data_IF_977135077861
#
_entry.id   IF_977135077861
#
_cell.length_a   1.000
_cell.length_b   1.000
_cell.length_c   1.000
_cell.angle_alpha   90.00
_cell.angle_beta   90.00
_cell.angle_gamma   90.00
#
_symmetry.space_group_name_H-M   'P 1'
#
loop_
_entity.id
_entity.type
_entity.pdbx_description
1 polymer ?
#
# COMPACT_ATOMS: atom_id res chain seq x y z
N UNK A 1 -8.96 -7.34 12.01
CA UNK A 1 -8.72 -8.50 13.10
C UNK A 1 -7.85 -8.72 13.67
N UNK A 2 -7.32 -9.47 15.18
CA UNK A 2 -6.24 -9.46 15.88
C UNK A 2 -5.82 -10.64 15.45
N UNK A 3 -4.26 -10.22 15.63
CA UNK A 3 -3.19 -10.88 15.93
C UNK A 3 -3.32 -12.28 17.16
N UNK A 4 -2.73 -13.06 16.93
CA UNK A 4 -2.37 -14.17 17.76
C UNK A 4 -1.12 -13.68 18.74
N UNK A 5 -1.01 -13.40 19.89
CA UNK A 5 -0.17 -12.88 20.72
C UNK A 5 1.16 -13.66 21.14
N UNK A 6 0.91 -15.03 20.33
CA UNK A 6 2.52 -15.70 20.36
C UNK A 6 3.43 -15.96 19.21
N UNK A 7 2.23 -15.21 18.22
CA UNK A 7 2.32 -15.26 16.57
C UNK A 7 4.17 -14.72 16.75
N UNK A 8 5.30 -15.32 16.40
CA UNK A 8 6.42 -14.05 16.01
C UNK A 8 6.33 -13.60 14.94
N UNK A 9 7.02 -12.18 14.63
CA UNK A 9 7.35 -11.32 13.89
C UNK A 9 8.38 -11.37 12.87
N UNK A 10 8.48 -11.81 11.04
CA UNK A 10 9.80 -11.63 10.64
C UNK A 10 9.40 -10.09 10.03
N UNK A 11 10.58 -9.09 10.76
CA UNK A 11 10.85 -7.96 9.89
C UNK A 11 11.86 -7.65 8.98
N UNK A 12 12.29 -9.28 8.66
CA UNK A 12 13.39 -9.10 7.60
C UNK A 12 12.53 -8.85 6.20
N UNK A 13 11.05 -9.18 5.99
CA UNK A 13 9.92 -8.44 4.79
C UNK A 13 10.19 -7.40 5.46
N UNK A 14 10.08 -6.17 6.13
CA UNK A 14 9.92 -4.91 5.57
C UNK A 14 11.60 -4.24 5.76
N UNK A 15 11.59 -2.80 5.19
CA UNK A 15 12.36 -2.12 5.06
C UNK A 15 12.13 -0.77 5.58
N UNK A 16 13.24 0.18 6.84
CA UNK A 16 13.00 1.68 6.84
C UNK A 16 12.99 2.17 5.94
N UNK A 17 12.35 3.20 5.63
CA UNK A 17 12.47 4.06 3.92
C UNK A 17 12.97 5.41 4.67
N UNK A 18 14.38 5.17 5.00
CA UNK A 18 15.29 6.44 5.14
C UNK A 18 14.72 7.88 5.23
N UNK A 19 14.43 7.90 6.34
CA UNK A 19 14.09 9.89 6.67
C UNK A 19 13.68 9.84 7.89
N UNK A 20 14.49 10.21 8.93
CA UNK A 20 15.03 10.73 10.22
C UNK A 20 13.63 9.40 11.14
N UNK A 21 14.95 8.75 11.71
CA UNK A 21 14.83 7.78 12.97
C UNK A 21 13.19 7.91 13.83
N UNK A 22 12.39 7.16 14.13
CA UNK A 22 11.61 7.16 14.95
C UNK A 22 11.99 7.37 16.30
N UNK A 23 12.97 8.42 16.60
CA UNK A 23 12.95 9.24 18.06
C UNK A 23 11.99 10.16 18.18
N UNK A 24 11.46 9.94 19.10
CA UNK A 24 10.51 11.06 20.07
C UNK A 24 11.41 11.97 20.21
N UNK A 25 11.26 13.55 19.39
CA UNK A 25 12.17 14.62 19.34
C UNK A 25 11.70 16.03 18.94
N UNK A 26 11.08 17.21 19.52
CA UNK A 26 10.28 18.02 18.80
C UNK A 26 11.82 18.86 18.08
N UNK A 27 11.44 19.67 16.86
CA UNK A 27 12.14 20.89 16.81
C UNK A 27 11.87 21.43 15.27
N UNK A 28 10.91 22.40 14.91
CA UNK A 28 10.48 23.53 13.90
C UNK A 28 11.73 23.79 12.96
N UNK A 29 12.35 22.76 11.68
CA UNK A 29 13.04 23.16 10.78
C UNK A 29 12.28 24.36 9.64
N UNK A 30 12.07 25.28 9.42
CA UNK A 30 11.75 26.06 8.40
C UNK A 30 12.51 25.89 7.20
N UNK A 31 11.97 25.51 6.66
CA UNK A 31 12.73 25.42 4.77
C UNK A 31 11.63 26.40 3.99
N UNK A 32 12.44 27.21 3.32
CA UNK A 32 12.07 28.41 2.29
C UNK A 32 11.80 27.36 0.58
N UNK A 33 11.28 27.26 -0.05
CA UNK A 33 10.75 26.36 -1.30
C UNK A 33 10.31 25.68 -1.55
N UNK A 34 8.77 25.98 -1.14
CA UNK A 34 7.58 25.01 -1.53
C UNK A 34 7.07 25.80 -2.52
N UNK A 35 6.97 24.60 -4.20
CA UNK A 35 5.71 24.57 -5.10
C UNK A 35 4.70 24.43 -3.97
N UNK A 36 4.03 25.80 -3.92
CA UNK A 36 2.37 25.19 -4.02
C UNK A 36 1.56 24.49 -5.53
N UNK A 37 1.14 23.13 -4.87
CA UNK A 37 0.38 22.63 -5.85
C UNK A 37 -0.93 22.74 -4.41
N UNK A 38 -1.92 23.25 -5.35
CA UNK A 38 -3.07 23.11 -4.55
C UNK A 38 -3.45 22.32 -4.30
N UNK A 39 -3.65 22.73 -2.51
CA UNK A 39 -3.75 20.85 -2.17
C UNK A 39 -5.11 20.86 -1.96
N UNK A 40 -5.43 19.84 -2.76
CA UNK A 40 -7.12 19.55 -2.78
C UNK A 40 -6.91 17.63 -2.89
N UNK A 41 -7.69 16.85 -1.94
CA UNK A 41 -7.66 15.26 -1.99
C UNK A 41 -7.94 14.90 -3.58
N UNK A 42 -8.62 16.03 -4.29
CA UNK A 42 -8.67 15.01 -5.63
C UNK A 42 -6.50 15.07 -6.42
N UNK A 43 -5.84 15.69 -5.62
CA UNK A 43 -4.38 15.14 -6.54
C UNK A 43 -3.78 14.02 -6.04
N UNK A 44 -4.33 13.67 -4.77
CA UNK A 44 -3.57 12.55 -4.11
C UNK A 44 -4.21 11.12 -5.25
N UNK A 45 -5.21 11.29 -6.09
CA UNK A 45 -5.90 10.32 -6.81
C UNK A 45 -4.75 10.20 -8.02
N UNK A 46 -4.48 11.42 -8.02
CA UNK A 46 -3.59 11.48 -9.62
C UNK A 46 -2.31 10.96 -9.04
N UNK A 47 -1.87 11.16 -8.25
CA UNK A 47 -0.70 11.34 -8.30
C UNK A 47 -0.06 9.89 -7.80
N UNK A 48 -1.05 8.96 -7.03
CA UNK A 48 -1.04 7.74 -7.02
C UNK A 48 -0.89 6.80 -8.30
N UNK A 49 -1.84 7.63 -9.21
CA UNK A 49 -1.98 7.14 -10.65
C UNK A 49 -0.33 7.15 -11.43
N UNK A 50 -0.01 8.42 -11.27
CA UNK A 50 1.47 8.54 -11.78
C UNK A 50 2.59 7.96 -11.18
N UNK A 51 2.10 7.65 -9.86
CA UNK A 51 3.45 6.84 -9.46
C UNK A 51 3.20 5.50 -9.71
N UNK A 52 2.52 4.82 -9.90
CA UNK A 52 2.33 3.44 -10.73
C UNK A 52 2.62 3.11 -11.93
N UNK A 53 2.09 4.10 -12.84
CA UNK A 53 1.73 4.31 -14.48
C UNK A 53 2.34 5.47 -15.27
N UNK A 54 3.47 5.84 -14.70
CA UNK A 54 3.84 6.68 -15.36
C UNK A 54 5.11 8.11 -15.25
N UNK A 55 5.68 7.85 -14.79
CA UNK A 55 6.97 8.97 -14.82
C UNK A 55 7.26 9.47 -16.25
N UNK A 56 6.69 9.83 -17.17
CA UNK A 56 6.78 9.84 -18.54
C UNK A 56 6.03 11.19 -18.82
N UNK A 57 6.87 12.39 -19.05
CA UNK A 57 6.91 13.84 -19.59
C UNK A 57 5.66 14.73 -19.46
N UNK A 58 5.29 15.68 -18.38
CA UNK A 58 5.12 16.59 -18.65
C UNK A 58 5.73 17.77 -17.39
N UNK A 59 7.21 17.68 -17.83
CA UNK A 59 7.89 18.84 -17.25
C UNK A 59 8.78 18.50 -18.46
N UNK A 60 8.48 19.13 -19.76
CA UNK A 60 8.85 19.88 -21.23
C UNK A 60 8.93 21.10 -20.82
N UNK A 61 9.98 21.78 -20.49
CA UNK A 61 9.97 23.56 -19.78
C UNK A 61 11.96 23.38 -19.98
N UNK A 62 12.87 24.14 -20.98
CA UNK A 62 13.12 25.33 -21.58
C UNK A 62 14.76 24.90 -21.14
N UNK A 63 15.60 24.84 -21.58
CA UNK A 63 17.18 24.84 -21.26
C UNK A 63 17.40 26.96 -21.30
N UNK A 64 18.51 26.55 -20.29
CA UNK A 64 18.77 27.61 -19.75
C UNK A 64 20.51 27.36 -19.20
N UNK A 65 21.63 27.40 -20.13
CA UNK A 65 22.68 27.57 -19.68
C UNK A 65 23.53 28.56 -18.68
N UNK A 66 23.88 27.79 -18.11
CA UNK A 66 24.68 28.50 -16.81
C UNK A 66 26.41 27.98 -16.12
N UNK A 67 27.04 28.63 -16.39
CA UNK A 67 28.36 28.14 -16.18
C UNK A 67 28.68 27.38 -14.67
N UNK A 68 29.84 26.85 -14.37
CA UNK A 68 30.27 25.77 -12.98
C UNK A 68 31.07 27.22 -11.83
N UNK A 69 30.50 26.81 -11.25
CA UNK A 69 30.90 26.79 -9.95
C UNK A 69 31.37 25.93 -8.77
N UNK A 70 32.64 25.81 -8.66
CA UNK A 70 33.03 24.55 -7.54
C UNK A 70 32.53 24.85 -6.28
N UNK A 71 32.00 23.86 -5.69
CA UNK A 71 31.74 23.95 -4.26
C UNK A 71 32.17 22.37 -3.82
N UNK A 72 33.10 22.55 -2.27
CA UNK A 72 33.63 21.67 -1.61
C UNK A 72 32.80 20.78 -1.13
N UNK A 73 33.75 19.64 -1.30
CA UNK A 73 33.47 18.23 -1.36
C UNK A 73 33.37 17.75 0.42
N UNK A 74 32.37 17.62 0.80
CA UNK A 74 31.55 17.59 1.76
C UNK A 74 31.78 15.80 2.10
N UNK A 75 32.55 15.43 2.82
CA UNK A 75 32.83 14.09 3.03
C UNK A 75 31.44 13.36 3.36
N UNK A 76 30.92 12.42 2.54
CA UNK A 76 29.85 11.50 3.13
C UNK A 76 30.19 10.77 3.77
N UNK A 77 30.39 10.72 4.95
CA UNK A 77 30.60 9.74 6.04
C UNK A 77 30.08 8.20 5.70
N UNK A 78 31.11 6.86 6.00
CA UNK A 78 30.19 5.96 5.42
C UNK A 78 29.42 5.37 6.10
N UNK A 79 27.72 5.29 5.63
CA UNK A 79 26.83 4.24 6.99
C UNK A 79 27.72 3.13 7.28
N UNK A 80 28.02 2.83 8.06
CA UNK A 80 28.38 1.74 9.15
C UNK A 80 27.36 0.42 9.03
N UNK A 81 28.17 -0.60 7.45
CA UNK A 81 28.14 -1.90 7.35
C UNK A 81 28.57 -2.71 8.24
N UNK A 82 27.92 -3.42 9.41
CA UNK A 82 28.87 -4.55 10.12
C UNK A 82 29.23 -5.39 9.01
N UNK A 83 30.11 -6.21 9.77
CA UNK A 83 31.49 -7.28 8.64
C UNK A 83 30.70 -8.39 8.08
N UNK A 84 29.27 -8.18 8.42
CA UNK A 84 28.56 -9.49 7.37
C UNK A 84 27.57 -8.53 6.93
N UNK A 85 27.76 -7.30 6.18
CA UNK A 85 26.50 -6.96 5.42
C UNK A 85 24.85 -6.91 5.80
N UNK A 86 25.15 -7.08 7.27
CA UNK A 86 23.67 -7.12 7.27
C UNK A 86 23.34 -5.46 7.91
N UNK A 87 22.06 -5.25 6.74
CA UNK A 87 21.75 -3.80 6.95
C UNK A 87 20.52 -3.62 8.67
N UNK A 88 20.68 -2.90 9.46
CA UNK A 88 20.20 -3.13 10.62
C UNK A 88 18.79 -3.48 10.86
N UNK A 89 18.46 -4.85 11.29
CA UNK A 89 17.43 -5.16 11.83
C UNK A 89 17.14 -3.83 13.12
N UNK A 90 17.47 -3.43 13.62
CA UNK A 90 17.23 -2.05 14.45
C UNK A 90 15.55 -1.13 14.97
N UNK A 91 15.60 -1.13 13.69
CA UNK A 91 14.37 -0.08 13.59
C UNK A 91 13.36 -0.49 13.98
N UNK A 92 13.14 -1.74 13.67
CA UNK A 92 11.96 -2.56 13.92
C UNK A 92 11.86 -3.29 15.07
N UNK A 93 12.70 -3.58 16.12
CA UNK A 93 13.19 -4.04 16.77
C UNK A 93 12.20 -4.33 18.13
N UNK A 94 11.05 -3.62 18.57
CA UNK A 94 10.19 -3.69 19.40
C UNK A 94 8.85 -4.52 18.87
N UNK A 95 8.82 -5.01 17.78
CA UNK A 95 7.99 -5.28 16.54
C UNK A 95 8.38 -7.31 16.44
N UNK A 96 8.00 -7.63 17.91
CA UNK A 96 8.51 -9.24 18.06
C UNK A 96 7.00 -10.39 18.09
N UNK A 97 6.45 -9.79 18.72
CA UNK A 97 5.02 -10.79 18.42
C UNK A 97 3.79 -10.22 17.74
N UNK A 98 2.60 -11.03 17.67
CA UNK A 98 1.21 -10.40 17.36
C UNK A 98 0.86 -9.52 18.66
N UNK A 99 1.58 -10.10 19.59
CA UNK A 99 0.51 -8.79 20.60
C UNK A 99 1.40 -7.22 20.49
N UNK A 100 2.44 -7.27 20.20
CA UNK A 100 3.25 -5.92 19.49
C UNK A 100 2.22 -5.55 18.80
N UNK A 101 1.93 -6.40 17.40
CA UNK A 101 0.84 -5.73 16.01
C UNK A 101 0.03 -5.21 16.75
N UNK A 102 -1.19 -5.69 17.75
CA UNK A 102 -2.33 -5.01 18.70
C UNK A 102 -2.05 -4.16 18.75
N UNK A 103 -0.68 -3.71 19.47
CA UNK A 103 -0.85 -2.36 19.90
C UNK A 103 -0.06 -1.30 19.05
N UNK A 104 0.66 -1.62 17.88
CA UNK A 104 1.10 -0.60 17.19
C UNK A 104 1.14 -0.91 15.61
N UNK A 105 0.87 0.53 14.88
CA UNK A 105 0.55 -0.09 13.76
C UNK A 105 1.60 -0.04 12.65
N UNK A 106 2.98 0.39 13.43
CA UNK A 106 4.18 -0.29 12.31
C UNK A 106 4.63 -1.82 12.93
N UNK A 107 3.91 -2.08 13.68
CA UNK A 107 3.91 -3.71 14.18
C UNK A 107 3.16 -4.32 13.38
N UNK A 108 1.47 -4.07 13.30
CA UNK A 108 0.53 -4.13 12.61
C UNK A 108 1.13 -4.82 11.10
N UNK A 109 1.53 -3.28 10.06
CA UNK A 109 2.35 -3.45 8.80
C UNK A 109 3.05 -4.70 8.87
N UNK A 110 3.85 -5.01 9.78
CA UNK A 110 4.51 -6.20 9.25
C UNK A 110 3.96 -7.25 9.92
N UNK A 111 3.06 -7.49 10.65
CA UNK A 111 2.28 -8.55 10.77
C UNK A 111 0.97 -8.85 10.03
N UNK A 112 0.39 -8.07 9.19
CA UNK A 112 -0.06 -8.20 7.80
C UNK A 112 0.83 -8.37 6.37
N UNK A 113 2.01 -8.18 6.37
CA UNK A 113 3.00 -8.08 5.42
C UNK A 113 3.46 -9.88 5.85
N UNK A 114 3.60 -10.14 7.00
CA UNK A 114 4.22 -11.91 7.16
C UNK A 114 2.84 -12.21 6.34
N UNK A 115 1.48 -12.04 7.24
CA UNK A 115 0.59 -13.05 6.68
C UNK A 115 0.19 -13.17 4.95
N UNK A 116 0.16 -11.54 4.63
CA UNK A 116 0.03 -11.87 3.02
C UNK A 116 0.92 -12.47 2.44
N UNK A 117 2.48 -12.48 3.09
CA UNK A 117 3.33 -13.14 2.27
C UNK A 117 3.15 -14.41 2.24
N UNK A 118 3.12 -14.86 3.55
CA UNK A 118 2.67 -16.07 3.42
C UNK A 118 1.72 -16.80 2.88
N UNK A 119 0.41 -16.15 2.94
CA UNK A 119 -0.35 -16.87 2.10
C UNK A 119 -0.37 -16.74 0.47
N UNK A 120 0.00 -15.94 -0.16
CA UNK A 120 0.64 -15.89 -1.58
C UNK A 120 1.59 -16.93 -2.04
N UNK A 121 2.73 -17.25 -0.96
CA UNK A 121 3.83 -17.89 -0.92
C UNK A 121 3.12 -19.58 -1.55
N UNK A 122 2.08 -20.03 -1.00
CA UNK A 122 1.50 -20.88 -0.21
C UNK A 122 0.42 -21.18 -1.46
N UNK A 123 -0.38 -19.90 -2.12
CA UNK A 123 -1.65 -19.99 -2.94
C UNK A 123 -0.56 -19.73 -4.61
N UNK A 124 0.07 -19.06 -4.80
CA UNK A 124 0.65 -18.64 -6.38
C UNK A 124 1.08 -20.21 -6.74
N UNK A 125 1.71 -21.14 -6.05
CA UNK A 125 1.86 -22.29 -7.16
C UNK A 125 1.00 -23.50 -7.21
N UNK A 126 -0.27 -23.20 -6.40
CA UNK A 126 -1.17 -24.27 -7.20
C UNK A 126 -1.75 -23.36 -8.23
N UNK A 127 -1.54 -22.33 -9.07
CA UNK A 127 -2.13 -21.69 -10.09
C UNK A 127 -0.71 -21.96 -11.11
N UNK A 128 0.06 -22.82 -10.66
CA UNK A 128 1.12 -22.71 -11.40
C UNK A 128 1.95 -22.00 -11.46
N UNK A 129 2.17 -20.63 -10.61
CA UNK A 129 2.87 -19.59 -10.51
C UNK A 129 3.90 -19.40 -9.59
N UNK A 130 5.08 -18.65 -9.46
CA UNK A 130 6.05 -18.64 -8.71
C UNK A 130 6.03 -17.02 -7.64
N UNK A 131 5.18 -17.03 -6.88
CA UNK A 131 5.86 -16.18 -5.98
C UNK A 131 6.89 -15.62 -5.31
N UNK A 132 7.47 -14.43 -5.97
CA UNK A 132 8.17 -13.67 -4.91
C UNK A 132 8.18 -12.86 -3.80
N UNK A 133 8.48 -12.60 -2.80
CA UNK A 133 8.51 -11.80 -1.52
C UNK A 133 8.25 -10.35 -1.93
N UNK A 134 6.78 -9.93 -1.96
CA UNK A 134 6.80 -8.03 -1.72
C UNK A 134 7.51 -7.72 -0.59
N UNK A 135 8.67 -7.06 -0.68
CA UNK A 135 9.24 -6.01 0.22
C UNK A 135 8.42 -4.71 0.62
N UNK A 136 8.05 -4.30 1.74
CA UNK A 136 7.70 -3.29 2.27
C UNK A 136 8.06 -2.51 2.98
N UNK A 137 8.24 -0.94 2.45
CA UNK A 137 8.82 0.01 3.20
C UNK A 137 8.30 1.02 3.67
N UNK A 138 8.84 0.83 5.05
CA UNK A 138 7.47 1.68 6.31
C UNK A 138 8.34 3.17 6.15
N UNK A 139 7.86 3.89 6.11
CA UNK A 139 8.72 5.41 6.72
C UNK A 139 7.34 6.02 7.10
N UNK A 140 8.14 7.37 7.68
CA UNK A 140 7.22 8.65 8.02
C UNK A 140 7.44 9.80 7.38
N UNK A 141 6.67 11.10 6.90
CA UNK A 141 6.67 11.95 6.10
C UNK A 141 7.05 11.71 4.20
N UNK A 142 8.52 11.39 4.30
CA UNK A 142 8.88 10.94 2.98
C UNK A 142 10.32 10.44 2.47
N UNK A 143 9.90 9.46 1.14
CA UNK A 143 10.83 8.39 1.03
C UNK A 143 11.04 8.42 -0.12
N UNK A 144 12.17 8.32 -1.31
CA UNK A 144 12.28 7.49 -2.46
C UNK A 144 12.15 6.23 -2.81
N UNK A 145 11.14 5.86 -3.64
CA UNK A 145 10.82 4.47 -4.80
C UNK A 145 11.41 4.70 -5.68
N UNK A 146 11.41 3.27 -6.65
CA UNK A 146 11.30 3.44 -7.77
C UNK A 146 10.57 3.80 -9.00
N UNK A 147 9.66 4.28 -7.98
CA UNK A 147 8.50 5.30 -8.99
C UNK A 147 8.74 6.49 -8.69
N UNK A 148 9.78 7.35 -8.20
CA UNK A 148 9.91 8.51 -7.28
C UNK A 148 9.31 8.67 -5.92
N UNK A 149 9.44 10.18 -5.61
CA UNK A 149 9.02 10.21 -4.31
C UNK A 149 8.09 10.31 -4.01
N UNK A 150 7.86 8.95 -2.71
CA UNK A 150 6.68 9.14 -2.11
C UNK A 150 6.79 9.87 -0.50
N UNK A 151 5.41 10.47 0.20
CA UNK A 151 5.56 10.98 0.94
C UNK A 151 3.52 10.90 1.29
N UNK A 152 3.06 11.49 2.66
CA UNK A 152 1.90 11.42 3.12
C UNK A 152 1.06 11.63 2.66
N UNK A 153 1.21 12.50 1.46
CA UNK A 153 0.15 12.52 0.47
C UNK A 153 -0.40 11.77 -0.60
N UNK A 154 0.55 11.09 -0.77
CA UNK A 154 0.58 9.63 -1.85
C UNK A 154 -0.46 8.81 -1.50
N UNK A 155 -0.47 8.73 0.02
CA UNK A 155 -0.77 7.02 0.74
C UNK A 155 -0.14 6.09 0.14
N UNK A 156 -0.09 4.90 0.98
CA UNK A 156 -0.18 3.09 0.86
C UNK A 156 0.08 3.14 -0.75
N UNK A 157 1.33 2.57 -1.57
CA UNK A 157 1.38 2.30 -3.15
C UNK A 157 2.21 1.20 -3.11
N UNK A 158 1.93 0.27 -4.04
CA UNK A 158 2.76 -0.64 -4.45
C UNK A 158 3.74 -0.07 -5.67
N UNK A 159 4.91 0.19 -5.79
CA UNK A 159 5.85 0.28 -7.37
C UNK A 159 6.26 -0.95 -7.86
N UNK A 160 5.73 -1.05 -9.14
CA UNK A 160 6.36 -1.70 -10.05
C UNK A 160 7.74 -1.94 -10.41
N UNK A 161 8.07 -0.69 -10.27
CA UNK A 161 9.93 -0.90 -11.21
C UNK A 161 10.45 -0.86 -10.45
N UNK A 162 10.61 -1.28 -8.63
CA UNK A 162 11.38 -1.91 -7.67
C UNK A 162 10.49 -3.24 -6.76
N UNK A 163 9.11 -3.56 -7.40
CA UNK A 163 8.42 -4.42 -6.94
C UNK A 163 8.16 -4.57 -4.95
N UNK A 164 8.36 -2.95 -4.35
CA UNK A 164 7.95 -2.85 -3.48
C UNK A 164 6.48 -2.15 -2.67
N UNK A 165 6.03 -2.76 -1.93
CA UNK A 165 5.28 -1.83 -1.22
C UNK A 165 5.61 -0.83 -0.43
N UNK A 166 4.98 0.85 -0.37
CA UNK A 166 5.67 1.60 0.35
C UNK A 166 4.29 1.96 1.15
N UNK A 167 4.14 2.43 2.58
CA UNK A 167 3.27 2.79 3.46
C UNK A 167 3.89 3.54 4.45
N UNK A 168 3.13 4.62 4.86
CA UNK A 168 3.35 5.81 5.31
C UNK A 168 2.75 5.16 7.13
N UNK A 169 3.18 5.19 8.01
CA UNK A 169 2.29 4.49 9.30
C UNK A 169 1.43 5.35 9.57
N UNK A 170 1.33 6.92 9.52
CA UNK A 170 0.66 8.10 9.11
C UNK A 170 -0.67 7.72 8.65
N UNK A 171 -0.86 7.58 7.49
CA UNK A 171 -2.03 7.34 6.63
C UNK A 171 -2.89 6.59 7.42
N UNK A 172 -3.39 6.04 8.61
CA UNK A 172 -3.68 4.95 9.02
C UNK A 172 -4.96 5.95 9.97
N UNK A 173 -4.22 7.33 10.36
CA UNK A 173 -4.80 8.06 11.35
C UNK A 173 -5.72 9.13 9.90
N UNK A 174 -5.23 9.43 8.42
CA UNK A 174 -5.76 10.09 7.82
C UNK A 174 -6.65 9.49 7.34
N UNK A 175 -6.88 8.02 7.38
CA UNK A 175 -7.95 6.64 6.45
C UNK A 175 -8.92 6.88 7.13
N UNK A 176 -9.31 7.13 8.72
CA UNK A 176 -10.29 7.49 9.99
C UNK A 176 -10.45 8.73 9.66
N UNK A 177 -9.65 9.56 10.01
CA UNK A 177 -10.20 11.05 10.29
C UNK A 177 -10.05 11.75 8.84
N UNK A 178 -10.09 11.79 7.92
CA UNK A 178 -9.95 12.54 6.67
C UNK A 178 -11.07 11.84 5.55
N UNK A 179 -10.64 10.45 5.86
CA UNK A 179 -11.78 9.60 4.77
C UNK A 179 -13.13 8.74 5.29
N UNK A 180 -13.25 8.85 6.90
CA UNK A 180 -13.77 8.20 7.03
C UNK A 180 -14.37 7.06 7.53
N UNK A 181 -13.31 6.41 6.89
CA UNK A 181 -12.88 4.81 7.26
C UNK A 181 -13.11 4.16 8.71
N UNK A 182 -13.24 3.11 9.52
CA UNK A 182 -13.50 2.84 10.58
C UNK A 182 -11.61 2.58 11.17
N UNK A 183 -11.97 2.73 12.58
CA UNK A 183 -10.17 2.38 12.91
C UNK A 183 -10.04 1.10 13.34
N UNK A 184 -10.86 0.27 12.81
CA UNK A 184 -10.86 -0.83 13.24
C UNK A 184 -9.63 -1.61 13.11
N UNK A 185 -8.83 -2.79 13.68
CA UNK A 185 -7.69 -3.69 12.60
C UNK A 185 -7.67 -4.11 11.23
N UNK A 186 -8.62 -4.35 11.05
CA UNK A 186 -9.15 -5.08 9.38
C UNK A 186 -9.03 -3.45 8.52
N UNK A 187 -9.76 -2.75 8.82
CA UNK A 187 -9.74 -1.43 8.18
C UNK A 187 -8.18 -1.22 7.67
N UNK A 188 -7.49 -1.50 8.36
CA UNK A 188 -5.64 -1.22 8.43
C UNK A 188 -5.02 -2.48 7.26
N UNK A 189 -5.29 -3.55 7.72
CA UNK A 189 -4.82 -4.78 7.32
C UNK A 189 -5.17 -4.67 5.65
N UNK A 190 -6.63 -4.56 5.51
CA UNK A 190 -7.35 -4.38 3.82
C UNK A 190 -6.39 -3.76 2.89
N UNK A 191 -5.68 -2.25 3.98
CA UNK A 191 -4.97 -1.24 2.62
C UNK A 191 -3.62 -2.13 2.66
N UNK A 192 -3.14 -3.11 3.53
CA UNK A 192 -1.57 -3.23 3.07
C UNK A 192 -2.23 -5.15 2.25
N UNK A 193 -3.05 -5.65 2.56
CA UNK A 193 -3.14 -6.44 1.55
C UNK A 193 -3.85 -6.22 0.23
N UNK A 194 -4.19 -5.05 -0.04
CA UNK A 194 -4.33 -4.32 -1.23
C UNK A 194 -3.20 -4.15 -2.00
N UNK A 195 -2.70 -3.05 -1.43
CA UNK A 195 -0.92 -3.03 -2.24
C UNK A 195 -0.27 -4.42 -2.15
N UNK A 196 -0.46 -5.40 -1.02
CA UNK A 196 -0.14 -6.96 -1.70
C UNK A 196 -0.66 -7.50 -3.07
N UNK A 197 -1.92 -7.48 -3.20
CA UNK A 197 -2.73 -7.25 -4.53
C UNK A 197 -2.06 -6.74 -5.66
N UNK A 198 -1.98 -5.88 -5.81
CA UNK A 198 -1.29 -5.28 -6.78
C UNK A 198 0.60 -5.98 -6.99
N UNK A 199 1.25 -6.38 -6.08
CA UNK A 199 2.53 -6.90 -6.28
C UNK A 199 1.74 -8.22 -6.51
N UNK A 200 1.15 -9.18 -6.92
CA UNK A 200 0.30 -10.42 -7.06
C UNK A 200 -0.07 -9.83 -8.88
N UNK A 201 -0.69 -9.08 -8.70
CA UNK A 201 -0.96 -8.43 -10.19
C UNK A 201 0.38 -8.06 -11.32
N UNK A 202 1.06 -7.79 -10.47
CA UNK A 202 2.46 -7.51 -11.34
C UNK A 202 3.31 -8.67 -11.86
N UNK A 203 3.05 -9.90 -11.18
CA UNK A 203 3.49 -10.93 -10.90
C UNK A 203 2.72 -12.09 -12.11
N UNK A 204 1.60 -11.89 -12.22
CA UNK A 204 0.44 -12.02 -13.52
C UNK A 204 0.81 -11.52 -14.34
N UNK A 205 1.61 -9.99 -14.68
CA UNK A 205 2.06 -9.21 -15.81
C UNK A 205 0.70 -8.78 -16.26
N UNK A 206 -0.51 -8.23 -15.59
CA UNK A 206 -1.60 -7.49 -15.98
C UNK A 206 -1.79 -6.03 -15.72
N UNK A 207 -0.70 -5.86 -14.50
CA UNK A 207 -0.43 -4.00 -14.07
C UNK A 207 -0.75 -2.94 -15.48
N UNK A 208 0.21 -3.18 -16.30
CA UNK A 208 0.06 -2.47 -17.20
C UNK A 208 -1.17 -2.06 -18.74
N UNK A 209 -2.36 -2.89 -18.22
CA UNK A 209 -3.81 -2.99 -18.27
C UNK A 209 -4.42 -1.38 -17.62
N UNK A 210 -3.79 -1.00 -16.99
CA UNK A 210 -4.56 0.47 -16.35
C UNK A 210 -4.30 1.63 -17.28
N UNK A 211 -2.82 1.45 -17.59
CA UNK A 211 -2.46 2.54 -18.43
C UNK A 211 -2.87 2.62 -20.15
N UNK A 212 -3.27 1.04 -20.38
CA UNK A 212 -4.03 1.13 -21.45
C UNK A 212 -5.43 2.27 -22.05
N UNK A 213 -6.49 1.82 -20.63
CA UNK A 213 -7.49 2.60 -20.37
C UNK A 213 -7.25 3.13 -18.82
N UNK A 214 -7.29 4.40 -18.97
CA UNK A 214 -6.92 5.01 -17.25
C UNK A 214 -7.99 5.22 -16.71
N UNK A 215 -8.94 5.88 -17.41
CA UNK A 215 -10.33 6.19 -16.57
C UNK A 215 -11.54 6.14 -17.06
N UNK A 216 -12.73 5.71 -16.22
CA UNK A 216 -14.07 5.98 -16.33
C UNK A 216 -14.32 4.68 -15.57
N UNK A 217 -15.67 4.45 -15.48
CA UNK A 217 -16.37 3.14 -14.32
C UNK A 217 -15.97 1.74 -14.62
N UNK A 218 -15.54 1.85 -15.93
CA UNK A 218 -15.13 0.14 -16.58
C UNK A 218 -13.75 0.34 -16.96
N UNK A 219 -13.16 0.84 -16.74
CA UNK A 219 -11.69 1.30 -17.35
C UNK A 219 -10.53 -0.36 -16.85
N UNK A 220 -9.73 -0.11 -17.87
CA UNK A 220 -8.57 -0.75 -17.01
C UNK A 220 -7.96 -0.50 -15.76
N UNK A 221 -7.49 0.11 -15.62
CA UNK A 221 -7.15 1.45 -14.39
C UNK A 221 -7.80 1.13 -13.38
N UNK A 222 -9.67 1.19 -13.45
CA UNK A 222 -10.46 0.70 -12.22
C UNK A 222 -11.18 -0.92 -12.25
N UNK A 223 -10.40 -1.74 -13.26
CA UNK A 223 -10.43 -3.35 -13.47
C UNK A 223 -9.61 -3.67 -12.23
N UNK A 224 -8.08 -2.87 -12.52
CA UNK A 224 -7.07 -3.42 -11.63
C UNK A 224 -7.15 -3.24 -10.29
N UNK A 225 -7.53 -1.79 -10.19
CA UNK A 225 -7.96 -1.57 -8.46
C UNK A 225 -8.70 -2.68 -7.43
N UNK A 226 -10.31 -2.70 -8.49
CA UNK A 226 -11.56 -3.76 -8.14
C UNK A 226 -10.82 -5.15 -8.23
N UNK A 227 -9.56 -5.64 -8.73
CA UNK A 227 -9.18 -7.22 -8.83
C UNK A 227 -7.97 -6.93 -7.22
N UNK A 228 -7.62 -6.11 -7.27
CA UNK A 228 -6.41 -5.50 -5.75
C UNK A 228 -7.30 -5.82 -4.47
N UNK A 229 -9.07 -5.11 -4.49
CA UNK A 229 -9.79 -5.42 -3.47
C UNK A 229 -10.25 -7.01 -3.56
N UNK A 230 -10.58 -7.78 -4.27
CA UNK A 230 -10.97 -8.77 -4.29
C UNK A 230 -10.08 -9.92 -4.15
N UNK A 231 -8.56 -9.72 -4.44
CA UNK A 231 -7.52 -10.17 -4.25
C UNK A 231 -6.85 -10.05 -2.24
N UNK A 232 -6.91 -8.84 -1.77
CA UNK A 232 -7.12 -8.77 -0.46
C UNK A 232 -8.41 -9.70 0.29
N UNK A 233 -9.55 -9.47 -0.46
CA UNK A 233 -10.76 -10.24 -0.02
C UNK A 233 -9.75 -11.72 0.19
N UNK A 234 -9.66 -12.24 -0.75
CA UNK A 234 -8.85 -14.04 -0.59
C UNK A 234 -8.15 -13.88 0.28
N UNK A 235 -7.33 -13.14 0.74
CA UNK A 235 -6.30 -13.35 1.91
C UNK A 235 -6.97 -13.33 3.08
N UNK A 236 -8.16 -12.62 3.31
CA UNK A 236 -9.03 -11.98 4.24
C UNK A 236 -9.63 -13.87 4.54
N UNK A 237 -10.21 -13.94 3.33
CA UNK A 237 -10.57 -15.88 3.59
C UNK A 237 -9.89 -16.35 4.35
N UNK A 238 -8.79 -16.70 4.07
CA UNK A 238 -7.53 -17.32 4.43
C UNK A 238 -6.47 -16.89 5.15
N UNK A 239 -6.68 -15.84 6.13
CA UNK A 239 -5.64 -14.89 6.84
C UNK A 239 -5.49 -16.24 7.97
N UNK A 240 -6.26 -16.97 8.54
CA UNK A 240 -6.17 -17.41 9.74
C UNK A 240 -5.25 -18.69 9.42
N UNK A 241 -5.37 -19.54 8.05
CA UNK A 241 -4.33 -20.44 8.00
C UNK A 241 -2.84 -20.03 8.17
N UNK A 242 -2.85 -18.61 7.93
CA UNK A 242 -1.28 -18.09 7.84
C UNK A 242 -0.51 -18.38 8.68
N UNK A 243 0.52 -19.00 9.00
CA UNK A 243 1.99 -18.71 10.35
C UNK A 243 2.93 -18.37 9.84
N UNK A 244 3.59 -18.27 11.19
CA UNK A 244 5.14 -17.89 11.47
C UNK A 244 5.49 -18.82 11.28
N UNK A 245 7.08 -19.21 11.10
CA UNK A 245 8.16 -19.61 11.06
C UNK A 245 7.80 -20.69 12.15
N UNK A 246 7.59 -20.39 12.80
CA UNK A 246 7.48 -21.93 14.09
C UNK A 246 6.27 -22.45 13.83
N UNK A 247 5.29 -22.36 12.80
CA UNK A 247 3.84 -23.15 12.44
C UNK A 247 2.77 -22.74 13.23
N UNK A 248 3.20 -21.36 14.19
CA UNK A 248 2.18 -20.25 15.12
C UNK A 248 0.58 -20.01 14.15
N UNK A 249 -0.26 -19.83 14.11
CA UNK A 249 -1.04 -19.27 13.54
C UNK A 249 -1.36 -17.47 13.74
N UNK A 250 -0.88 -16.65 12.89
CA UNK A 250 -0.50 -15.26 12.46
C UNK A 250 -1.68 -14.88 13.49
N UNK A 251 -2.47 -15.07 12.91
CA UNK A 251 -4.11 -14.40 13.07
C UNK A 251 -5.06 -15.30 13.91
N UNK A 252 -6.61 -13.85 14.81
CA UNK A 252 -7.40 -14.70 15.39
C UNK A 252 -8.33 -15.22 14.56
N UNK A 253 -9.40 -15.63 14.74
CA UNK A 253 -10.92 -15.68 14.09
C UNK A 253 -11.35 -14.73 13.98
N UNK A 254 -11.37 -14.21 12.46
CA UNK A 254 -12.29 -13.27 11.60
C UNK A 254 -13.62 -13.23 12.27
N UNK A 255 -14.22 -11.75 12.96
CA UNK A 255 -15.46 -11.50 13.16
C UNK A 255 -16.25 -10.98 12.51
N UNK A 256 -17.66 -10.52 12.20
CA UNK A 256 -18.40 -10.27 11.06
C UNK A 256 -17.91 -8.76 11.36
N UNK A 257 -17.49 -7.68 12.52
CA UNK A 257 -17.23 -6.64 12.70
C UNK A 257 -16.02 -5.95 11.96
N UNK A 258 -14.77 -7.39 11.99
CA UNK A 258 -13.80 -7.47 11.14
C UNK A 258 -13.77 -7.00 9.49
N UNK A 259 -14.75 -8.05 8.88
CA UNK A 259 -15.62 -7.65 7.78
C UNK A 259 -16.13 -6.14 7.67
N UNK A 260 -16.90 -5.80 8.62
CA UNK A 260 -17.19 -5.05 8.52
C UNK A 260 -16.32 -3.20 8.02
N UNK A 261 -15.07 -3.43 9.28
CA UNK A 261 -14.21 -2.66 9.45
C UNK A 261 -13.03 -2.79 7.93
N UNK A 262 -13.11 -3.73 7.06
CA UNK A 262 -12.25 -3.54 5.99
C UNK A 262 -13.40 -3.11 4.59
N UNK A 263 -14.33 -3.38 4.76
CA UNK A 263 -15.91 -2.71 3.79
C UNK A 263 -15.96 -1.12 4.42
N UNK A 264 -15.68 -1.01 5.36
CA UNK A 264 -15.57 0.81 5.43
C UNK A 264 -14.16 1.43 4.47
N UNK A 265 -13.32 0.68 5.13
CA UNK A 265 -12.08 1.09 4.19
C UNK A 265 -12.21 1.20 2.84
N UNK A 266 -13.12 -0.17 2.13
CA UNK A 266 -12.83 0.22 1.07
C UNK A 266 -13.64 1.24 0.44
N UNK A 267 -14.87 1.29 1.20
CA UNK A 267 -15.98 1.78 0.93
C UNK A 267 -15.28 3.87 0.77
N UNK A 268 -14.16 3.60 1.95
CA UNK A 268 -13.83 5.34 2.44
C UNK A 268 -12.89 6.08 1.07
N UNK A 269 -12.34 4.89 0.30
CA UNK A 269 -11.00 5.57 -0.78
C UNK A 269 -12.27 5.00 -2.18
N UNK A 270 -13.73 5.13 -1.70
CA UNK A 270 -13.89 5.03 -3.43
C UNK A 270 -14.36 6.55 -4.11
N UNK A 271 -14.00 6.33 -5.14
CA UNK A 271 -13.66 7.32 -6.46
C UNK A 271 -14.91 8.33 -6.05
N UNK A 272 -15.96 7.94 -5.98
CA UNK A 272 -17.39 8.70 -5.61
C UNK A 272 -17.50 9.48 -4.46
N UNK A 273 -16.87 8.56 -3.23
CA UNK A 273 -16.93 9.41 -2.07
C UNK A 273 -16.50 10.23 -1.57
N UNK A 274 -15.13 10.12 -2.54
CA UNK A 274 -14.16 11.25 -2.10
C UNK A 274 -14.46 12.57 -3.36
N UNK A 275 -15.15 12.34 -4.42
CA UNK A 275 -15.67 13.26 -5.40
C UNK A 275 -16.03 13.79 -4.34
N UNK A 276 -17.42 13.59 -4.41
CA UNK A 276 -18.54 14.06 -3.52
C UNK A 276 -18.51 14.96 -2.17
N UNK A 277 -17.15 14.04 -1.46
CA UNK A 277 -16.78 15.24 0.15
C UNK A 277 -15.53 16.26 -0.37
N UNK A 278 -14.91 16.10 -1.60
CA UNK A 278 -14.03 16.98 -1.84
C UNK A 278 -14.71 18.47 -2.92
N UNK A 279 -15.83 17.83 -4.09
CA UNK A 279 -16.19 18.65 -5.41
C UNK A 279 -17.29 18.84 -5.44
N UNK A 280 -18.45 18.14 -4.29
CA UNK A 280 -19.70 18.16 -3.93
C UNK A 280 -20.42 17.74 -5.47
N UNK A 281 -19.82 16.70 -6.11
CA UNK A 281 -20.72 16.61 -7.02
C UNK A 281 -19.55 14.90 -7.46
N UNK A 282 -20.04 13.46 -8.52
CA UNK A 282 -19.52 12.95 -8.63
C UNK A 282 -19.55 12.52 -10.23
N UNK A 283 -17.70 12.79 -11.15
CA UNK A 283 -17.89 12.10 -12.30
C UNK A 283 -17.36 10.91 -12.59
N UNK A 284 -18.48 10.07 -13.05
CA UNK A 284 -17.58 8.44 -13.06
C UNK A 284 -16.82 8.57 -14.22
N UNK A 285 -16.80 9.52 -15.05
CA UNK A 285 -15.62 9.43 -16.37
C UNK A 285 -14.16 9.64 -16.19
N UNK A 286 -14.28 10.12 -14.74
CA UNK A 286 -12.70 10.21 -14.28
C UNK A 286 -12.28 9.73 -13.77
N UNK A 287 -13.33 8.13 -13.16
CA UNK A 287 -13.01 7.26 -11.93
C UNK A 287 -11.36 6.32 -12.28
N UNK A 288 -10.56 6.20 -11.04
CA UNK A 288 -9.28 5.40 -11.43
C UNK A 288 -9.68 4.29 -10.71
N UNK A 289 -9.79 4.52 -9.20
CA UNK A 289 -10.53 3.00 -8.96
C UNK A 289 -11.69 2.39 -8.33
N UNK A 290 -12.74 3.83 -8.83
CA UNK A 290 -13.99 3.07 -8.65
C UNK A 290 -14.89 3.05 -7.93
N UNK A 291 -16.13 3.26 -7.67
CA UNK A 291 -16.82 3.63 -7.02
C UNK A 291 -17.01 2.77 -5.51
N UNK A 292 -17.27 3.05 -4.23
CA UNK A 292 -17.62 2.43 -2.93
C UNK A 292 -18.71 1.35 -2.99
N UNK A 293 -19.29 1.03 -3.70
CA UNK A 293 -20.53 0.24 -3.98
C UNK A 293 -19.21 -1.27 -4.97
N UNK A 294 -18.77 -1.01 -5.83
CA UNK A 294 -18.28 -2.05 -6.29
C UNK A 294 -16.88 -2.14 -5.83
N UNK A 295 -15.83 -1.48 -4.97
CA UNK A 295 -14.69 -2.08 -4.02
C UNK A 295 -15.30 -3.15 -2.82
N UNK A 296 -16.37 -2.66 -2.62
CA UNK A 296 -17.03 -3.14 -1.29
C UNK A 296 -17.70 -4.70 -1.94
N UNK A 297 -18.09 -4.91 -3.13
CA UNK A 297 -18.19 -5.96 -3.68
C UNK A 297 -17.51 -6.68 -4.40
N UNK A 298 -16.21 -6.23 -4.92
CA UNK A 298 -15.38 -7.19 -5.14
C UNK A 298 -14.52 -7.82 -4.14
N UNK A 299 -14.15 -6.68 -3.49
CA UNK A 299 -13.84 -7.28 -1.71
C UNK A 299 -14.55 -9.06 -1.33
N UNK A 300 -16.04 -8.08 -0.81
CA UNK A 300 -16.64 -9.48 -0.83
C UNK A 300 -16.23 -10.68 -1.86
N UNK A 301 -16.68 -10.46 -2.92
CA UNK A 301 -16.23 -11.57 -4.11
C UNK A 301 -14.98 -12.22 -3.38
N UNK A 302 -13.69 -11.63 -3.23
CA UNK A 302 -12.31 -12.65 -2.83
C UNK A 302 -12.50 -13.33 -1.34
N UNK A 303 -13.47 -12.59 -0.21
CA UNK A 303 -13.83 -13.68 0.91
C UNK A 303 -14.65 -14.64 1.07
N UNK A 304 -15.73 -14.44 0.26
CA UNK A 304 -16.49 -15.40 0.10
C UNK A 304 -15.87 -16.84 -0.68
N UNK A 305 -15.19 -16.28 -1.77
CA UNK A 305 -15.15 -17.37 -2.17
C UNK A 305 -13.73 -18.15 -2.21
N UNK A 306 -12.40 -17.13 -1.75
CA UNK A 306 -11.16 -17.63 -1.54
C UNK A 306 -10.85 -17.96 -2.68
N UNK A 307 -10.99 -17.93 -3.89
CA UNK A 307 -10.67 -18.29 -5.35
C UNK A 307 -9.83 -16.92 -6.01
N UNK A 308 -8.77 -17.26 -6.41
CA UNK A 308 -8.25 -16.45 -7.37
C UNK A 308 -8.30 -15.91 -8.92
N UNK A 309 -9.28 -17.12 -9.25
CA UNK A 309 -9.70 -17.24 -10.19
C UNK A 309 -11.09 -16.13 -10.67
N UNK A 310 -11.94 -16.27 -9.48
CA UNK A 310 -13.18 -15.35 -8.78
C UNK A 310 -12.96 -13.92 -9.11
N UNK A 311 -11.50 -13.58 -9.05
CA UNK A 311 -11.27 -12.18 -9.24
C UNK A 311 -10.57 -11.37 -10.67
N UNK A 312 -11.07 -11.75 -11.35
CA UNK A 312 -11.17 -11.84 -12.77
C UNK A 312 -12.20 -10.72 -13.26
N UNK A 313 -11.37 -9.38 -13.06
CA UNK A 313 -12.12 -8.04 -13.03
C UNK A 313 -12.28 -8.04 -14.88
N UNK A 314 -11.60 -8.66 -15.70
CA UNK A 314 -11.19 -8.23 -17.19
C UNK A 314 -12.13 -9.50 -17.78
N UNK A 315 -12.52 -10.26 -16.96
CA UNK A 315 -13.31 -11.25 -17.55
C UNK A 315 -14.93 -11.34 -17.88
N UNK A 316 -15.17 -9.92 -17.23
CA UNK A 316 -17.13 -9.63 -16.91
C UNK A 316 -17.04 -8.24 -17.73
N UNK A 317 -18.11 -7.77 -18.18
CA UNK A 317 -18.56 -7.02 -19.15
C UNK A 317 -18.26 -6.02 -18.64
N UNK A 318 -19.00 -5.53 -16.90
CA UNK A 318 -19.46 -4.68 -16.06
C UNK A 318 -18.09 -5.28 -15.12
N UNK A 319 -17.99 -4.08 -14.19
CA UNK A 319 -17.44 -4.41 -12.69
C UNK A 319 -17.96 -3.06 -12.04
N UNK A 320 -18.42 -2.65 -12.43
CA UNK A 320 -19.08 -1.30 -11.90
C UNK A 320 -21.21 -1.75 -11.80
#
# INVERSE_FOLDING_TARGET
>A
MSFNDNAQLDTSQVQSGGGGGFGRGGGGGNFPGGIQIGGGIGGLILLVLMLIFGGGSILGGDSGGGSAGGLPSQQLQPQQVDAAGQVQQSEFSQCKTGADANRDDVCLIIATVNSANDYWSKTLPKYQMNYELAKTVIYEGQTQSGCGTANAQVGPFYCPLDSKVYVDASFFQELQSKFGASGGPLAKEYVIAHENGHHVQNLLGILNRAQQDPQGPNSGAVRIELMADCLAGTWVKHATETTDAGGTPLLQPITQQDIKDALSAAAAVGDDRIQEKVQGRVTPESWTHGSAEARMSWFNQGYETGDLNQCNTFGVERVS
#
